data_IF_326976284561
#
_entry.id   IF_326976284561
#
_cell.length_a   1.000
_cell.length_b   1.000
_cell.length_c   1.000
_cell.angle_alpha   90.00
_cell.angle_beta   90.00
_cell.angle_gamma   90.00
#
_symmetry.space_group_name_H-M   'P 1'
#
loop_
_entity.id
_entity.type
_entity.pdbx_description
1 polymer ?
#
# COMPACT_ATOMS: atom_id res chain seq x y z
N UNK A 1 -15.43 -37.31 12.49
CA UNK A 1 -15.50 -35.79 12.15
C UNK A 1 -16.35 -35.52 13.25
N UNK A 2 -16.21 -35.21 14.61
CA UNK A 2 -17.22 -34.16 15.12
C UNK A 2 -17.05 -32.68 14.87
N UNK A 3 -17.75 -32.24 13.80
CA UNK A 3 -18.00 -31.14 13.50
C UNK A 3 -18.67 -30.00 14.69
N UNK A 4 -17.39 -29.51 15.46
CA UNK A 4 -18.16 -28.66 16.63
C UNK A 4 -18.95 -27.07 16.02
N UNK A 5 -20.06 -27.83 16.37
CA UNK A 5 -21.24 -26.23 16.39
C UNK A 5 -21.10 -26.15 17.82
N UNK A 6 -20.19 -25.84 19.10
CA UNK A 6 -20.99 -25.29 20.14
C UNK A 6 -21.34 -24.12 19.61
N UNK A 7 -22.78 -24.19 19.77
CA UNK A 7 -23.72 -22.69 19.76
C UNK A 7 -23.81 -22.62 20.91
N UNK A 8 -22.80 -22.13 21.67
CA UNK A 8 -23.22 -21.40 22.84
C UNK A 8 -24.43 -19.87 22.54
N UNK A 9 -25.35 -20.00 23.47
CA UNK A 9 -26.36 -19.37 22.96
C UNK A 9 -26.02 -18.00 23.12
N UNK A 10 -25.98 -17.09 22.27
CA UNK A 10 -25.60 -15.33 22.29
C UNK A 10 -25.97 -14.76 23.23
N UNK A 11 -24.99 -14.08 24.29
CA UNK A 11 -25.66 -13.20 25.42
C UNK A 11 -26.38 -11.88 24.50
N UNK A 12 -27.44 -11.80 24.26
CA UNK A 12 -27.91 -10.47 23.45
C UNK A 12 -27.74 -9.00 25.15
N UNK A 13 -28.52 -9.55 26.45
CA UNK A 13 -28.52 -8.38 27.01
C UNK A 13 -26.94 -8.07 27.29
N UNK A 14 -26.34 -8.79 27.75
CA UNK A 14 -24.54 -8.14 27.69
C UNK A 14 -24.11 -7.36 26.78
N UNK A 15 -24.51 -7.71 24.92
CA UNK A 15 -24.30 -7.16 23.97
C UNK A 15 -25.07 -5.71 24.07
N UNK A 16 -26.15 -5.34 24.72
CA UNK A 16 -27.11 -3.73 24.75
C UNK A 16 -26.12 -3.68 25.78
N UNK A 17 -25.82 -3.62 27.23
CA UNK A 17 -25.18 -3.54 28.16
C UNK A 17 -23.61 -2.36 27.54
N UNK A 18 -22.81 -3.73 26.79
CA UNK A 18 -22.03 -2.80 26.06
C UNK A 18 -21.77 -2.00 25.16
N UNK A 19 -23.20 -2.00 24.08
CA UNK A 19 -23.35 -0.96 23.27
C UNK A 19 -24.09 0.50 24.24
N UNK A 20 -24.77 0.05 24.98
CA UNK A 20 -25.12 1.49 25.90
C UNK A 20 -23.86 2.16 26.33
N UNK A 21 -22.78 1.35 27.13
CA UNK A 21 -22.02 1.95 27.74
C UNK A 21 -20.57 2.32 26.96
N UNK A 22 -20.21 1.47 25.58
CA UNK A 22 -19.90 2.26 24.37
C UNK A 22 -20.03 3.74 23.95
N UNK A 23 -21.56 3.77 23.52
CA UNK A 23 -22.13 4.96 23.30
C UNK A 23 -21.79 6.42 24.39
N UNK A 24 -22.08 5.79 25.93
CA UNK A 24 -22.35 6.77 26.86
C UNK A 24 -20.79 7.38 26.72
N UNK A 25 -20.04 7.08 26.94
CA UNK A 25 -18.46 7.27 26.65
C UNK A 25 -18.07 8.04 25.00
N UNK A 26 -18.29 7.37 24.89
CA UNK A 26 -18.39 8.11 22.88
C UNK A 26 -19.28 9.67 23.18
N UNK A 27 -20.43 9.49 23.66
CA UNK A 27 -21.29 11.05 23.58
C UNK A 27 -20.48 11.77 24.51
N UNK A 28 -19.71 11.39 26.44
CA UNK A 28 -19.13 12.16 27.13
C UNK A 28 -18.09 13.09 26.33
N UNK A 29 -16.98 12.08 25.21
CA UNK A 29 -15.69 12.59 24.95
C UNK A 29 -16.07 13.64 23.48
N UNK A 30 -17.26 13.35 22.87
CA UNK A 30 -17.84 14.32 21.95
C UNK A 30 -18.08 15.56 22.69
N UNK A 31 -19.29 15.44 23.72
CA UNK A 31 -19.25 17.03 24.52
C UNK A 31 -17.97 17.54 25.03
N UNK A 32 -16.67 16.93 25.20
CA UNK A 32 -15.75 17.47 25.44
C UNK A 32 -14.52 17.98 24.35
N UNK A 33 -15.42 17.85 23.09
CA UNK A 33 -15.04 17.84 21.45
C UNK A 33 -13.44 17.55 21.31
N UNK A 34 -13.50 16.17 22.19
CA UNK A 34 -12.18 15.58 21.95
C UNK A 34 -12.25 14.88 20.00
N UNK A 35 -11.21 14.91 19.42
CA UNK A 35 -10.59 14.72 18.25
C UNK A 35 -11.01 13.57 17.66
N UNK A 36 -11.86 12.70 16.95
CA UNK A 36 -12.18 11.69 16.65
C UNK A 36 -12.03 11.45 14.93
N UNK A 37 -11.45 12.35 14.64
CA UNK A 37 -10.46 12.04 13.31
C UNK A 37 -9.05 12.27 13.27
N UNK A 38 -8.81 11.23 12.56
CA UNK A 38 -7.01 11.58 12.84
C UNK A 38 -6.25 12.12 11.82
N UNK A 39 -5.51 13.08 12.27
CA UNK A 39 -4.31 14.16 11.48
C UNK A 39 -3.77 13.77 10.77
N UNK A 40 -3.01 14.20 9.65
CA UNK A 40 -1.64 13.82 9.45
C UNK A 40 -0.08 13.51 10.00
N UNK A 41 -0.42 13.74 11.27
CA UNK A 41 0.81 12.68 12.24
C UNK A 41 -0.22 11.50 12.61
N UNK A 42 -1.16 11.31 12.94
CA UNK A 42 -2.10 9.80 13.66
C UNK A 42 -1.65 9.10 12.11
N UNK A 43 -2.06 9.63 11.01
CA UNK A 43 -2.10 8.80 9.88
C UNK A 43 -1.09 8.35 9.33
N UNK A 44 0.13 9.03 9.51
CA UNK A 44 1.16 9.04 9.26
C UNK A 44 2.05 7.67 10.15
N UNK A 45 1.67 7.85 10.91
CA UNK A 45 2.57 7.01 12.42
C UNK A 45 1.61 5.86 12.26
N UNK A 46 0.56 5.38 12.45
CA UNK A 46 -0.42 4.27 12.59
C UNK A 46 -1.30 3.75 11.08
N UNK A 47 -1.64 4.63 10.65
CA UNK A 47 -2.66 4.24 9.45
C UNK A 47 -1.87 3.97 8.23
N UNK A 48 -1.07 4.70 7.55
CA UNK A 48 -0.15 4.44 6.17
C UNK A 48 0.67 3.14 6.55
N UNK A 49 1.32 2.61 7.72
CA UNK A 49 1.98 1.44 7.67
C UNK A 49 0.62 0.25 7.55
N UNK A 50 0.30 -0.11 8.18
CA UNK A 50 -1.01 -0.83 8.27
C UNK A 50 -1.42 -0.64 7.03
N UNK A 51 -1.79 0.22 6.35
CA UNK A 51 -2.59 0.30 4.78
C UNK A 51 -1.66 -0.96 4.36
N UNK A 52 -0.52 -0.12 3.75
CA UNK A 52 0.85 -0.57 3.00
C UNK A 52 0.99 -1.88 3.44
N UNK A 53 1.03 -2.80 4.87
CA UNK A 53 0.93 -4.13 4.95
C UNK A 53 -0.36 -5.13 4.06
N UNK A 54 -1.50 -4.36 4.40
CA UNK A 54 -2.64 -5.13 3.60
C UNK A 54 -3.30 -4.59 2.12
N UNK A 55 -2.07 -3.89 1.20
CA UNK A 55 -2.06 -3.45 0.32
C UNK A 55 -0.99 -4.74 -0.37
N UNK A 56 -1.72 -5.83 -1.38
CA UNK A 56 -1.09 -6.50 -2.45
C UNK A 56 -0.04 -5.32 -3.13
N UNK A 57 1.43 -5.97 -3.37
CA UNK A 57 1.94 -5.24 -3.87
C UNK A 57 1.49 -5.34 -5.64
N UNK A 58 1.16 -4.38 -6.66
CA UNK A 58 0.96 -4.33 -8.06
C UNK A 58 1.36 -5.40 -8.70
N UNK A 59 0.78 -6.21 -9.75
CA UNK A 59 1.45 -7.26 -10.48
C UNK A 59 2.68 -7.24 -11.06
N UNK A 60 2.71 -6.07 -11.39
CA UNK A 60 4.16 -5.39 -12.31
C UNK A 60 5.58 -5.56 -11.48
N UNK A 61 5.21 -5.65 -9.88
CA UNK A 61 6.47 -5.40 -9.06
C UNK A 61 7.04 -6.82 -9.56
N UNK A 62 6.47 -8.25 -9.06
CA UNK A 62 7.02 -9.26 -9.62
C UNK A 62 7.44 -9.59 -10.99
N UNK A 63 7.01 -8.68 -12.19
CA UNK A 63 7.37 -8.83 -13.74
C UNK A 63 8.57 -7.99 -13.62
N UNK A 64 8.77 -6.63 -12.74
CA UNK A 64 9.97 -6.31 -13.17
C UNK A 64 10.67 -6.69 -12.16
N UNK A 65 10.85 -7.38 -11.24
CA UNK A 65 11.84 -8.32 -10.21
C UNK A 65 12.40 -9.56 -10.65
N UNK A 66 11.17 -10.27 -11.57
CA UNK A 66 12.00 -11.31 -12.53
C UNK A 66 12.58 -10.77 -13.90
N UNK A 67 12.05 -9.53 -14.03
CA UNK A 67 12.83 -8.95 -15.36
C UNK A 67 14.46 -8.77 -14.67
N UNK A 68 14.98 -8.11 -14.20
CA UNK A 68 16.14 -8.05 -13.61
C UNK A 68 16.90 -8.89 -12.72
N UNK A 69 15.96 -9.80 -12.29
CA UNK A 69 16.54 -11.29 -11.96
C UNK A 69 17.18 -11.90 -12.89
N UNK A 70 16.62 -11.42 -14.24
CA UNK A 70 17.28 -12.45 -15.94
C UNK A 70 18.12 -11.53 -16.03
N UNK A 71 18.43 -10.01 -16.12
CA UNK A 71 19.34 -9.27 -16.61
C UNK A 71 20.01 -8.61 -15.69
N UNK A 72 21.06 -9.35 -15.07
CA UNK A 72 22.24 -8.90 -13.42
C UNK A 72 22.33 -7.46 -13.87
N UNK A 73 23.06 -7.22 -15.10
CA UNK A 73 23.85 -6.30 -15.87
C UNK A 73 23.40 -5.32 -16.30
N UNK A 74 21.51 -5.22 -15.87
CA UNK A 74 20.98 -3.41 -16.13
C UNK A 74 21.39 -2.83 -15.01
N UNK A 75 22.24 -1.32 -15.28
CA UNK A 75 22.47 -0.87 -14.53
C UNK A 75 21.36 0.70 -14.49
N UNK A 76 20.70 0.82 -15.53
CA UNK A 76 20.15 1.93 -16.03
C UNK A 76 19.04 1.49 -16.77
N UNK A 77 17.72 2.13 -16.30
CA UNK A 77 16.60 1.71 -17.08
C UNK A 77 15.86 3.09 -17.04
N UNK A 78 14.79 3.28 -17.77
CA UNK A 78 13.72 4.15 -18.20
C UNK A 78 12.23 3.26 -18.25
N UNK A 79 11.66 4.30 -17.44
CA UNK A 79 9.89 3.81 -17.44
C UNK A 79 8.84 3.58 -18.32
N UNK A 80 9.77 4.37 -19.71
CA UNK A 80 9.41 3.78 -20.91
C UNK A 80 9.55 2.39 -21.83
N UNK A 81 10.69 2.40 -21.20
CA UNK A 81 10.99 1.12 -21.58
C UNK A 81 11.21 -0.25 -21.15
N UNK A 82 10.73 -0.02 -19.60
CA UNK A 82 10.11 -1.17 -18.88
C UNK A 82 8.60 -1.27 -18.85
N UNK A 83 7.62 -0.51 -19.51
CA UNK A 83 6.29 -0.45 -20.14
C UNK A 83 6.07 -1.46 -21.04
N UNK A 84 7.21 -0.99 -21.77
CA UNK A 84 7.01 -1.51 -23.78
C UNK A 84 7.62 -2.84 -23.43
N UNK A 85 8.79 -2.97 -22.52
CA UNK A 85 9.29 -4.40 -22.68
C UNK A 85 8.78 -5.69 -21.71
N UNK A 86 9.25 -5.47 -20.72
CA UNK A 86 8.59 -6.61 -19.80
C UNK A 86 7.21 -6.20 -19.39
N UNK A 87 6.67 -5.17 -19.24
CA UNK A 87 5.52 -4.78 -18.93
C UNK A 87 4.45 -5.30 -20.59
N UNK A 88 4.52 -5.08 -21.63
CA UNK A 88 3.96 -4.72 -22.93
C UNK A 88 3.00 -4.04 -23.12
N UNK A 89 2.78 -2.86 -22.33
CA UNK A 89 2.03 -2.07 -22.35
C UNK A 89 2.36 -1.04 -23.62
N UNK A 90 2.05 -1.02 -24.32
CA UNK A 90 2.62 -0.19 -25.76
C UNK A 90 1.85 1.47 -25.38
N UNK A 91 0.38 1.52 -25.43
CA UNK A 91 -0.78 2.94 -24.58
C UNK A 91 -0.74 2.79 -23.35
N UNK A 92 0.49 3.22 -22.81
CA UNK A 92 0.62 3.51 -21.17
C UNK A 92 0.62 4.73 -20.54
N UNK A 93 -0.65 5.21 -19.89
CA UNK A 93 -1.00 6.27 -19.52
C UNK A 93 -0.07 7.20 -18.07
N UNK A 94 -0.39 8.16 -17.46
CA UNK A 94 0.35 8.97 -16.87
C UNK A 94 0.29 7.85 -15.40
N UNK A 95 -1.11 7.35 -15.04
CA UNK A 95 -1.11 6.28 -14.13
C UNK A 95 -0.28 4.94 -14.15
N UNK A 96 0.09 4.40 -15.72
CA UNK A 96 1.17 3.49 -15.56
C UNK A 96 2.49 4.14 -15.23
N UNK A 97 3.09 4.74 -15.53
CA UNK A 97 4.05 5.50 -15.17
C UNK A 97 4.34 5.97 -13.92
N UNK A 98 3.56 6.19 -12.85
CA UNK A 98 2.85 6.60 -11.26
C UNK A 98 3.41 4.70 -11.00
N UNK A 99 2.82 3.95 -11.78
CA UNK A 99 2.80 2.27 -10.84
C UNK A 99 4.29 2.24 -11.08
N UNK A 100 4.67 1.98 -12.10
CA UNK A 100 6.03 1.59 -12.44
C UNK A 100 7.40 2.35 -11.85
N UNK A 101 7.04 3.60 -11.27
CA UNK A 101 7.84 4.20 -10.10
C UNK A 101 7.88 3.48 -9.18
N UNK A 102 6.52 3.55 -8.91
CA UNK A 102 6.84 2.92 -7.35
C UNK A 102 7.47 1.95 -7.55
N UNK A 103 7.18 1.28 -8.27
CA UNK A 103 7.74 -0.58 -8.03
C UNK A 103 9.22 -0.12 -7.87
N UNK A 104 9.72 0.58 -8.76
CA UNK A 104 11.27 1.12 -9.25
C UNK A 104 12.11 1.40 -7.67
N UNK A 105 11.07 2.05 -7.03
CA UNK A 105 11.81 2.42 -5.52
C UNK A 105 11.32 1.33 -4.38
N UNK A 106 10.14 0.42 -4.67
CA UNK A 106 10.49 -0.39 -3.81
C UNK A 106 11.28 -1.61 -4.15
N UNK A 107 11.54 -1.31 -5.38
CA UNK A 107 13.09 -2.62 -5.74
C UNK A 107 13.94 -2.09 -5.84
N UNK A 108 14.46 -0.71 -4.62
CA UNK A 108 15.59 -0.38 -4.74
C UNK A 108 16.58 0.70 -5.68
N UNK A 109 15.30 0.92 -6.47
CA UNK A 109 16.15 1.83 -7.66
C UNK A 109 15.53 3.41 -7.42
N UNK A 110 16.85 3.99 -8.04
CA UNK A 110 16.78 5.41 -7.66
C UNK A 110 16.57 6.60 -8.85
N UNK A 111 15.83 7.61 -9.15
CA UNK A 111 15.83 8.38 -10.30
C UNK A 111 16.89 9.27 -9.71
N UNK A 112 17.94 9.32 -11.28
CA UNK A 112 18.54 10.29 -11.53
C UNK A 112 17.84 11.59 -12.66
N UNK A 113 18.51 12.36 -11.77
CA UNK A 113 17.78 13.70 -12.88
C UNK A 113 19.22 14.31 -13.93
N UNK A 114 19.54 13.84 -15.07
CA UNK A 114 20.15 13.96 -16.18
C UNK A 114 19.50 15.18 -17.00
N UNK A 115 20.19 16.05 -16.93
CA UNK A 115 19.57 17.14 -18.04
C UNK A 115 17.88 17.06 -19.14
N UNK A 116 17.84 17.09 -20.26
CA UNK A 116 16.62 17.48 -20.99
C UNK A 116 16.13 15.95 -21.07
N UNK A 117 16.38 14.92 -20.51
CA UNK A 117 16.06 13.39 -20.40
C UNK A 117 15.51 13.04 -19.37
N UNK A 118 14.51 13.53 -18.39
CA UNK A 118 14.69 13.79 -17.41
C UNK A 118 13.60 12.45 -16.39
N UNK A 119 13.85 10.73 -17.08
CA UNK A 119 13.48 9.86 -16.58
C UNK A 119 13.88 8.09 -16.31
N UNK A 120 15.76 9.03 -16.40
CA UNK A 120 16.31 7.26 -15.88
C UNK A 120 16.39 7.54 -14.31
N UNK A 121 16.68 5.84 -14.70
CA UNK A 121 16.40 5.25 -13.13
C UNK A 121 18.19 4.56 -13.16
N UNK A 122 18.40 4.31 -11.66
CA UNK A 122 19.74 3.58 -11.70
C UNK A 122 19.73 2.59 -10.42
N UNK A 123 20.38 1.58 -10.14
CA UNK A 123 20.02 0.50 -9.25
C UNK A 123 21.28 1.19 -8.33
N UNK A 124 20.77 1.76 -6.76
CA UNK A 124 22.03 2.14 -5.59
C UNK A 124 22.35 0.79 -5.55
N UNK A 125 23.90 1.00 -5.26
CA UNK A 125 24.61 -0.42 -5.15
C UNK A 125 24.97 -0.17 -3.16
#
# INVERSE_FOLDING_TARGET
MKCGLDVQPIDIESLRDHRDQLFAEAYHLYQRGEKWWPDAAFESEHIRPEQAKRYDDHPWLGTLETHFRTHPDMKEVTVSGLLNVPIGKTAAGRADKATVRDCLQKLGWVHRRTGQQSDRWVLEN
#
